data_IF_737401706462
#
_entry.id   IF_737401706462
#
_cell.length_a   1.000
_cell.length_b   1.000
_cell.length_c   1.000
_cell.angle_alpha   90.00
_cell.angle_beta   90.00
_cell.angle_gamma   90.00
#
_symmetry.space_group_name_H-M   'P 1'
#
loop_
_entity.id
_entity.type
_entity.pdbx_description
1 polymer ?
#
# COMPACT_ATOMS: atom_id res chain seq x y z
N UNK A 1 -10.90 24.20 15.07
CA UNK A 1 -10.26 23.51 13.69
C UNK A 1 -10.66 22.12 13.08
N UNK A 2 -10.73 21.82 12.21
CA UNK A 2 -10.96 20.34 11.86
C UNK A 2 -10.50 20.17 10.31
N UNK A 3 -9.49 18.42 10.25
CA UNK A 3 -8.57 18.35 9.07
C UNK A 3 -9.80 18.35 8.25
N UNK A 4 -10.23 18.72 7.13
CA UNK A 4 -11.16 18.61 5.98
C UNK A 4 -10.78 17.75 5.00
N UNK A 5 -9.11 18.21 4.34
CA UNK A 5 -8.47 17.00 3.62
C UNK A 5 -8.94 18.46 2.15
N UNK A 6 -8.41 19.58 2.24
CA UNK A 6 -8.57 20.11 1.37
C UNK A 6 -7.38 20.07 0.16
N UNK A 7 -7.87 20.19 -1.26
CA UNK A 7 -6.94 19.58 -2.28
C UNK A 7 -5.78 20.69 -2.33
N UNK A 8 -4.76 20.13 -2.14
CA UNK A 8 -3.76 21.72 -2.36
C UNK A 8 -2.45 21.23 -3.85
N UNK A 9 -1.76 22.09 -3.82
CA UNK A 9 -0.51 21.48 -4.95
C UNK A 9 0.51 21.34 -3.96
N UNK A 10 1.66 20.76 -4.68
CA UNK A 10 2.76 19.98 -4.33
C UNK A 10 3.34 20.74 -3.64
N UNK A 11 2.94 22.63 -3.28
CA UNK A 11 3.88 23.02 -2.27
C UNK A 11 2.84 23.32 -1.03
N UNK A 12 2.04 22.47 -1.13
CA UNK A 12 1.01 22.19 0.39
C UNK A 12 -0.25 23.48 0.67
N UNK A 13 0.00 24.20 -0.62
CA UNK A 13 -0.83 25.03 -0.98
C UNK A 13 -2.81 24.91 -1.35
N UNK A 14 -3.72 25.39 -0.60
CA UNK A 14 -4.81 25.17 -0.84
C UNK A 14 -5.50 25.34 -2.23
N UNK A 15 -5.87 24.71 -2.94
CA UNK A 15 -6.20 24.79 -4.19
C UNK A 15 -7.98 25.67 -4.66
N UNK A 16 -8.04 26.33 -5.76
CA UNK A 16 -9.91 26.91 -5.56
C UNK A 16 -10.40 25.88 -5.54
N UNK A 17 -11.44 26.27 -5.10
CA UNK A 17 -13.02 25.14 -5.32
C UNK A 17 -12.85 24.68 -6.91
N UNK A 18 -13.38 23.19 -6.76
CA UNK A 18 -13.86 22.53 -8.50
C UNK A 18 -12.43 22.73 -9.11
N UNK A 19 -11.07 23.02 -8.48
CA UNK A 19 -9.70 22.86 -9.43
C UNK A 19 -10.43 21.52 -10.11
N UNK A 20 -9.46 20.93 -11.45
CA UNK A 20 -9.54 19.86 -12.07
C UNK A 20 -8.28 18.93 -11.52
N UNK A 21 -8.48 17.76 -11.37
CA UNK A 21 -7.37 17.28 -10.94
C UNK A 21 -6.21 16.91 -11.22
N UNK A 22 -5.22 16.79 -11.21
CA UNK A 22 -3.75 16.51 -12.05
C UNK A 22 -4.38 15.54 -12.54
N UNK A 23 -3.79 15.18 -13.77
CA UNK A 23 -3.79 14.05 -14.69
C UNK A 23 -3.08 13.01 -13.97
N UNK A 24 -3.85 11.82 -14.10
CA UNK A 24 -3.09 10.41 -13.31
C UNK A 24 -1.44 10.69 -13.86
N UNK A 25 -0.82 10.13 -13.15
CA UNK A 25 0.79 10.00 -13.68
C UNK A 25 0.49 8.63 -14.03
N UNK A 26 -0.25 8.51 -15.11
CA UNK A 26 -0.31 6.83 -15.85
C UNK A 26 0.66 7.33 -17.09
N UNK A 27 1.58 6.31 -16.79
CA UNK A 27 2.90 6.71 -17.48
C UNK A 27 3.16 7.68 -18.19
N UNK A 28 4.33 7.77 -18.81
CA UNK A 28 5.59 9.21 -19.26
C UNK A 28 4.68 8.93 -20.56
N UNK A 29 4.38 9.37 -21.14
CA UNK A 29 3.10 9.96 -22.46
C UNK A 29 3.93 9.77 -23.79
N UNK A 30 5.70 10.08 -23.46
CA UNK A 30 6.47 9.77 -24.54
C UNK A 30 7.00 8.97 -24.37
N UNK A 31 6.45 7.48 -23.36
CA UNK A 31 7.02 6.27 -23.37
C UNK A 31 5.74 5.50 -22.87
N UNK A 32 4.81 5.30 -23.70
CA UNK A 32 3.39 4.25 -23.35
C UNK A 32 3.84 3.66 -22.93
N UNK A 33 4.78 2.71 -23.54
CA UNK A 33 5.37 1.15 -23.17
C UNK A 33 6.43 0.87 -22.56
N UNK A 34 6.77 1.95 -21.72
CA UNK A 34 7.93 1.63 -20.78
C UNK A 34 7.64 0.82 -19.93
N UNK A 35 8.93 -0.45 -19.67
CA UNK A 35 10.42 -0.01 -20.44
C UNK A 35 10.31 -0.81 -21.57
N UNK A 36 9.45 -1.82 -21.85
CA UNK A 36 9.49 -2.03 -23.64
C UNK A 36 9.56 -0.75 -24.53
N UNK A 37 10.07 -1.11 -25.72
CA UNK A 37 10.45 -0.41 -26.62
C UNK A 37 9.09 -0.04 -27.86
N UNK A 38 8.28 -1.12 -28.13
CA UNK A 38 6.89 -0.86 -28.79
C UNK A 38 5.90 -1.50 -28.13
N UNK A 39 4.36 -1.59 -28.65
CA UNK A 39 3.52 -2.23 -28.80
C UNK A 39 3.76 -4.22 -28.60
N UNK A 40 4.36 -3.92 -29.66
CA UNK A 40 4.11 -5.25 -30.08
C UNK A 40 5.28 -5.93 -29.31
N UNK A 41 6.02 -5.31 -28.47
CA UNK A 41 7.42 -5.78 -27.90
C UNK A 41 6.28 -6.35 -26.60
N UNK A 42 5.50 -5.41 -26.03
CA UNK A 42 4.84 -5.56 -24.33
C UNK A 42 4.29 -6.82 -25.29
N UNK A 43 3.17 -7.20 -25.99
CA UNK A 43 2.07 -8.08 -26.51
C UNK A 43 2.76 -9.46 -26.14
N UNK A 44 4.13 -9.70 -27.02
CA UNK A 44 4.61 -10.75 -27.18
C UNK A 44 5.48 -11.27 -25.44
N UNK A 45 5.87 -10.46 -25.11
CA UNK A 45 6.37 -10.75 -23.58
C UNK A 45 5.00 -10.96 -22.49
N UNK A 46 3.99 -10.56 -22.90
CA UNK A 46 2.64 -11.16 -22.39
C UNK A 46 2.22 -12.31 -22.41
N UNK A 47 2.20 -12.55 -23.87
CA UNK A 47 1.65 -13.86 -24.64
C UNK A 47 2.35 -15.13 -24.23
N UNK A 48 4.72 -14.58 -23.94
CA UNK A 48 5.16 -15.63 -23.74
C UNK A 48 5.28 -15.54 -22.33
N UNK A 49 5.31 -14.66 -21.12
CA UNK A 49 5.71 -14.92 -20.04
C UNK A 49 4.10 -14.77 -19.58
N UNK A 50 3.08 -14.25 -19.26
CA UNK A 50 1.92 -14.55 -18.54
C UNK A 50 0.97 -15.30 -19.35
N UNK A 51 0.49 -15.52 -20.29
CA UNK A 51 -0.48 -16.40 -21.26
C UNK A 51 0.07 -17.78 -20.95
N UNK A 52 1.13 -18.06 -21.77
CA UNK A 52 1.84 -19.54 -22.10
C UNK A 52 2.87 -19.93 -21.16
N UNK A 53 3.43 -18.63 -20.22
CA UNK A 53 4.35 -19.51 -19.12
C UNK A 53 5.34 -20.41 -19.83
N UNK A 54 6.41 -19.83 -21.07
CA UNK A 54 6.71 -20.39 -21.58
C UNK A 54 8.33 -20.83 -20.88
N UNK A 55 8.73 -21.66 -20.80
CA UNK A 55 10.08 -22.46 -20.33
C UNK A 55 11.37 -21.53 -20.97
N UNK A 56 12.24 -20.83 -19.72
CA UNK A 56 13.17 -19.80 -20.87
C UNK A 56 14.02 -20.55 -21.56
N UNK A 57 14.41 -21.72 -22.07
CA UNK A 57 14.66 -22.03 -23.09
C UNK A 57 14.30 -22.20 -24.37
N UNK A 58 13.33 -22.26 -24.34
CA UNK A 58 11.79 -22.02 -25.41
C UNK A 58 11.98 -20.80 -25.67
N UNK A 59 11.43 -19.79 -24.76
CA UNK A 59 11.91 -18.33 -25.14
C UNK A 59 13.31 -18.17 -25.53
N UNK A 60 14.16 -18.52 -25.67
CA UNK A 60 15.51 -18.40 -26.39
C UNK A 60 15.21 -18.84 -27.97
N UNK A 61 14.86 -20.10 -28.02
CA UNK A 61 14.90 -20.27 -29.09
C UNK A 61 13.50 -19.70 -30.08
N UNK A 62 12.81 -19.15 -29.24
CA UNK A 62 11.75 -18.51 -30.13
C UNK A 62 11.93 -16.75 -30.42
N UNK A 63 13.36 -16.52 -29.80
CA UNK A 63 13.82 -15.47 -30.10
C UNK A 63 15.09 -15.65 -31.18
N UNK A 64 15.55 -16.94 -31.02
CA UNK A 64 16.59 -17.45 -32.09
C UNK A 64 15.42 -17.37 -33.43
N UNK A 65 14.28 -17.99 -33.42
CA UNK A 65 13.78 -17.88 -34.56
C UNK A 65 13.24 -16.35 -35.28
N UNK A 66 12.93 -15.62 -34.83
CA UNK A 66 12.22 -14.19 -34.93
C UNK A 66 13.61 -13.36 -35.44
N UNK A 67 14.81 -13.78 -35.02
CA UNK A 67 15.77 -12.91 -35.52
C UNK A 67 15.73 -14.16 -36.60
N UNK A 68 15.72 -14.97 -37.16
CA UNK A 68 16.19 -15.20 -38.71
C UNK A 68 15.00 -14.82 -39.64
N UNK A 69 13.55 -14.82 -39.25
CA UNK A 69 13.02 -14.23 -40.32
C UNK A 69 13.07 -12.48 -40.56
N UNK A 70 13.80 -12.15 -39.53
CA UNK A 70 13.83 -10.48 -40.02
C UNK A 70 15.64 -10.20 -40.60
N UNK A 71 15.35 -9.18 -41.60
CA UNK A 71 16.39 -8.78 -42.49
C UNK A 71 17.05 -8.50 -41.94
N UNK A 72 17.08 -7.79 -40.72
CA UNK A 72 18.22 -7.18 -40.04
C UNK A 72 18.45 -8.19 -38.87
N UNK A 73 18.18 -9.14 -38.74
CA UNK A 73 18.83 -10.09 -37.65
C UNK A 73 18.49 -9.60 -36.54
N UNK A 74 18.05 -9.07 -36.02
CA UNK A 74 17.24 -8.15 -34.59
C UNK A 74 16.12 -8.90 -34.13
N UNK A 75 16.24 -9.92 -32.84
CA UNK A 75 15.02 -10.15 -32.33
C UNK A 75 14.05 -9.07 -31.56
N UNK A 76 13.46 -9.18 -30.95
CA UNK A 76 12.66 -8.34 -29.82
C UNK A 76 12.78 -8.52 -28.84
N UNK A 77 13.59 -9.51 -28.24
CA UNK A 77 14.34 -9.70 -27.36
C UNK A 77 15.68 -10.23 -27.00
N UNK A 78 17.02 -10.09 -26.57
CA UNK A 78 17.86 -10.36 -27.06
C UNK A 78 18.02 -12.25 -26.35
N UNK A 79 17.53 -12.69 -25.40
CA UNK A 79 17.28 -13.94 -24.75
C UNK A 79 15.93 -13.45 -23.56
N UNK A 80 15.74 -14.57 -23.11
CA UNK A 80 15.06 -14.65 -21.29
C UNK A 80 15.21 -13.82 -20.50
N UNK A 81 16.23 -13.62 -20.45
CA UNK A 81 16.95 -12.90 -19.52
C UNK A 81 16.75 -11.38 -19.89
N UNK A 82 16.73 -10.65 -20.95
CA UNK A 82 16.69 -9.56 -21.84
C UNK A 82 14.62 -9.25 -21.31
N UNK A 83 14.11 -10.27 -21.31
CA UNK A 83 12.84 -10.16 -21.64
C UNK A 83 12.35 -10.16 -19.55
N UNK A 84 12.80 -10.91 -19.05
CA UNK A 84 12.87 -11.03 -17.51
C UNK A 84 13.19 -9.45 -17.57
N UNK A 85 14.57 -9.19 -17.08
CA UNK A 85 14.97 -7.92 -16.71
C UNK A 85 13.75 -6.51 -17.44
N UNK A 86 13.51 -6.53 -18.65
CA UNK A 86 12.46 -5.28 -19.23
C UNK A 86 11.37 -5.68 -17.61
N UNK A 87 10.45 -7.11 -17.84
CA UNK A 87 9.48 -7.29 -16.66
C UNK A 87 10.01 -6.87 -15.35
N UNK A 88 10.94 -7.32 -14.77
CA UNK A 88 11.33 -6.56 -13.74
C UNK A 88 11.78 -5.14 -13.55
N UNK A 89 12.13 -4.54 -14.66
CA UNK A 89 11.84 -2.91 -15.28
C UNK A 89 10.33 -2.01 -15.03
N UNK A 90 9.16 -2.91 -14.90
CA UNK A 90 8.16 -2.25 -15.06
C UNK A 90 7.80 -1.91 -14.10
N UNK A 91 8.48 -2.12 -12.44
CA UNK A 91 8.20 -1.76 -11.55
C UNK A 91 9.19 -1.39 -10.71
N UNK A 92 9.82 -0.54 -10.41
CA UNK A 92 11.22 -0.69 -9.14
C UNK A 92 10.54 -1.14 -7.76
N UNK A 93 8.80 -0.35 -7.36
CA UNK A 93 8.37 -0.70 -6.25
C UNK A 93 8.45 -2.21 -5.59
N UNK A 94 9.11 -2.93 -6.27
CA UNK A 94 9.24 -4.04 -6.08
C UNK A 94 10.55 -4.43 -4.95
N UNK A 95 11.00 -3.56 -4.64
CA UNK A 95 11.89 -3.50 -3.49
C UNK A 95 11.68 -4.28 -2.47
N UNK A 96 11.68 -5.72 -1.94
CA UNK A 96 11.46 -6.37 -1.01
C UNK A 96 13.30 -5.68 -0.08
N UNK A 97 12.54 -5.55 1.38
CA UNK A 97 13.73 -5.40 1.89
C UNK A 97 13.59 -6.46 3.38
N UNK A 98 15.03 -7.29 3.77
CA UNK A 98 14.81 -8.12 4.74
C UNK A 98 15.09 -7.29 6.02
N UNK A 99 14.16 -6.89 6.75
CA UNK A 99 14.46 -6.76 8.53
C UNK A 99 14.64 -7.73 9.33
N UNK A 100 15.09 -7.62 10.37
CA UNK A 100 15.25 -8.74 11.41
C UNK A 100 14.47 -7.85 12.52
N UNK A 101 13.55 -8.41 13.00
CA UNK A 101 12.49 -8.09 13.77
C UNK A 101 12.92 -8.80 15.04
N UNK A 102 12.92 -8.15 16.49
CA UNK A 102 12.30 -8.53 18.21
C UNK A 102 11.34 -8.56 18.78
N UNK A 103 10.99 -9.26 19.60
CA UNK A 103 10.16 -9.32 20.69
C UNK A 103 10.56 -7.89 21.22
N UNK A 104 9.08 -6.47 21.44
CA UNK A 104 9.29 -5.41 21.98
C UNK A 104 9.95 -5.42 23.27
N UNK A 105 10.25 -6.33 23.79
CA UNK A 105 10.78 -6.54 25.14
C UNK A 105 11.75 -7.08 25.23
N UNK A 106 12.30 -7.72 24.21
CA UNK A 106 13.56 -8.72 24.02
C UNK A 106 14.86 -8.11 24.69
N UNK A 107 15.07 -6.70 25.34
CA UNK A 107 16.10 -6.11 25.43
C UNK A 107 16.05 -6.02 27.20
N UNK A 108 14.86 -6.21 27.67
CA UNK A 108 14.40 -6.45 28.70
C UNK A 108 14.60 -7.62 29.40
N UNK A 109 14.54 -8.70 28.91
CA UNK A 109 14.54 -10.21 29.19
C UNK A 109 16.13 -10.57 30.02
N UNK A 110 16.69 -11.19 31.27
CA UNK A 110 17.67 -11.78 31.64
C UNK A 110 18.04 -12.59 30.77
N UNK A 111 19.04 -12.59 30.49
CA UNK A 111 20.00 -13.81 29.35
C UNK A 111 19.72 -15.08 30.71
N UNK A 112 19.12 -15.97 30.15
CA UNK A 112 19.31 -17.08 30.62
C UNK A 112 18.04 -17.68 31.70
N UNK A 113 17.13 -16.43 31.83
CA UNK A 113 15.49 -16.89 32.51
C UNK A 113 14.69 -17.53 32.21
N UNK A 114 14.52 -18.93 32.34
CA UNK A 114 13.55 -20.14 31.90
C UNK A 114 12.11 -20.01 32.04
N UNK A 115 11.95 -18.54 32.75
CA UNK A 115 10.56 -18.47 32.61
C UNK A 115 10.01 -17.51 31.68
N UNK A 116 11.11 -17.03 30.63
CA UNK A 116 10.55 -15.82 29.22
C UNK A 116 10.75 -17.61 28.13
N UNK A 117 10.18 -17.57 27.51
CA UNK A 117 9.68 -18.63 25.96
C UNK A 117 10.76 -17.82 25.06
N UNK A 118 11.46 -19.35 24.18
CA UNK A 118 12.67 -19.03 23.53
C UNK A 118 12.08 -18.53 22.25
N UNK A 119 10.87 -18.12 21.68
CA UNK A 119 10.40 -17.49 21.02
C UNK A 119 10.32 -16.12 21.19
N UNK A 120 10.59 -15.61 22.43
CA UNK A 120 10.18 -13.57 22.78
C UNK A 120 11.68 -13.66 22.78
N UNK A 121 12.59 -14.41 23.35
CA UNK A 121 14.33 -14.20 23.11
C UNK A 121 14.82 -14.10 21.27
N UNK A 122 14.20 -14.52 20.73
CA UNK A 122 14.43 -14.76 19.01
C UNK A 122 14.35 -13.59 18.06
N UNK A 123 15.32 -13.56 17.35
CA UNK A 123 15.74 -12.75 16.08
C UNK A 123 14.71 -13.42 15.34
N UNK A 124 13.79 -12.98 14.50
CA UNK A 124 13.05 -13.19 13.21
C UNK A 124 13.52 -12.47 11.86
N UNK A 125 13.75 -13.17 10.66
CA UNK A 125 14.05 -12.51 9.44
C UNK A 125 12.41 -11.91 8.92
N UNK A 126 11.93 -10.65 8.40
CA UNK A 126 10.61 -10.25 8.12
C UNK A 126 11.24 -9.67 6.56
N UNK A 127 10.43 -10.28 5.44
CA UNK A 127 10.43 -9.39 4.26
C UNK A 127 9.25 -8.66 4.42
N UNK A 128 10.02 -6.72 3.61
CA UNK A 128 9.10 -5.98 4.09
C UNK A 128 9.31 -4.96 2.86
N UNK A 129 7.68 -4.53 2.26
CA UNK A 129 8.01 -3.18 1.53
C UNK A 129 7.83 -1.86 2.06
N UNK A 130 8.01 -0.90 1.63
CA UNK A 130 8.20 0.20 2.45
C UNK A 130 6.11 0.97 1.98
N UNK A 131 6.06 0.54 3.53
CA UNK A 131 4.58 1.01 3.32
C UNK A 131 4.15 2.65 2.90
N UNK A 132 5.00 3.22 2.91
CA UNK A 132 4.81 4.53 2.68
C UNK A 132 4.54 5.09 0.94
N UNK A 133 4.93 4.41 0.43
CA UNK A 133 4.91 4.21 -1.05
C UNK A 133 3.39 3.20 -1.03
N UNK A 134 3.29 2.16 -0.74
CA UNK A 134 2.55 1.52 -0.55
C UNK A 134 0.49 1.98 -0.54
N UNK A 135 0.97 2.67 0.60
CA UNK A 135 -0.10 4.03 0.91
C UNK A 135 -0.47 4.95 -0.19
N UNK A 136 0.80 5.99 -0.47
CA UNK A 136 0.83 6.83 -1.73
C UNK A 136 0.02 6.32 -2.77
N UNK A 137 0.75 4.84 -3.27
CA UNK A 137 0.23 4.18 -4.30
C UNK A 137 -1.40 4.19 -4.21
N UNK A 138 -1.79 3.53 -3.09
CA UNK A 138 -3.38 3.27 -3.04
C UNK A 138 -4.49 4.82 -3.09
N UNK A 139 -3.79 5.76 -2.59
CA UNK A 139 -4.52 7.28 -2.55
C UNK A 139 -3.74 7.72 -4.35
N UNK A 140 -3.07 7.47 -4.89
CA UNK A 140 -3.23 8.09 -5.92
C UNK A 140 -3.89 7.07 -7.03
N UNK A 141 -4.51 5.87 -6.77
CA UNK A 141 -5.53 5.70 -7.68
C UNK A 141 -6.80 5.96 -7.85
N UNK A 142 -7.05 6.94 -9.11
CA UNK A 142 -8.39 7.10 -9.16
C UNK A 142 -9.50 6.54 -9.23
N UNK A 143 -9.39 5.37 -9.30
CA UNK A 143 -11.04 4.74 -9.10
C UNK A 143 -11.96 4.62 -7.79
N UNK A 144 -10.94 4.84 -6.31
CA UNK A 144 -11.37 4.86 -5.15
C UNK A 144 -11.84 6.58 -5.25
N UNK A 145 -11.74 6.82 -5.87
CA UNK A 145 -12.30 8.36 -5.58
C UNK A 145 -13.73 8.57 -5.20
N UNK A 146 -14.57 8.10 -5.59
CA UNK A 146 -15.85 8.21 -4.96
C UNK A 146 -15.99 7.22 -3.98
N UNK A 147 -14.98 6.40 -3.39
CA UNK A 147 -15.30 5.51 -2.02
C UNK A 147 -14.48 5.83 -1.20
N UNK A 148 -13.78 6.91 -0.82
CA UNK A 148 -12.95 7.43 0.17
C UNK A 148 -13.56 8.84 1.08
N UNK A 149 -13.13 8.85 2.02
CA UNK A 149 -13.67 9.73 2.81
C UNK A 149 -12.69 10.30 3.35
N UNK A 150 -12.42 11.82 2.51
CA UNK A 150 -11.24 12.62 3.43
C UNK A 150 -11.38 13.45 4.46
N UNK A 151 -12.80 13.68 4.97
CA UNK A 151 -12.89 14.19 6.30
C UNK A 151 -13.64 12.96 7.38
N UNK A 152 -13.34 12.48 9.06
CA UNK A 152 -14.57 12.19 9.41
C UNK A 152 -15.81 12.53 9.54
N UNK A 153 -16.68 12.00 9.43
CA UNK A 153 -18.09 11.98 9.65
C UNK A 153 -18.36 11.29 11.25
N UNK A 154 -19.63 11.74 12.05
CA UNK A 154 -20.43 11.46 13.02
C UNK A 154 -22.00 10.95 12.03
N UNK A 155 -21.96 9.30 12.46
CA UNK A 155 -23.70 9.26 11.91
C UNK A 155 -24.14 8.89 13.38
N UNK A 156 -25.00 9.90 13.50
CA UNK A 156 -25.82 9.09 14.26
C UNK A 156 -26.93 9.08 13.87
N UNK A 157 -27.52 7.93 14.56
CA UNK A 157 -28.83 7.05 14.37
C UNK A 157 -28.72 5.56 13.71
N UNK A 158 -30.16 5.14 14.12
CA UNK A 158 -30.01 3.34 14.14
C UNK A 158 -29.34 2.56 13.04
N UNK A 159 -28.60 3.65 11.80
CA UNK A 159 -27.98 2.68 10.65
C UNK A 159 -26.21 3.00 10.78
N UNK A 160 -25.49 2.25 11.53
CA UNK A 160 -24.16 2.08 11.83
C UNK A 160 -23.65 1.46 10.70
N UNK A 161 -23.33 2.44 9.49
CA UNK A 161 -22.69 1.50 8.75
C UNK A 161 -20.83 1.49 9.20
N UNK A 162 -20.70 0.74 9.66
CA UNK A 162 -18.66 0.55 9.89
C UNK A 162 -17.97 0.98 8.96
N UNK A 163 -17.42 1.85 9.08
CA UNK A 163 -16.26 2.45 8.22
C UNK A 163 -15.23 3.58 9.17
N UNK A 164 -14.21 3.31 9.34
CA UNK A 164 -13.23 3.48 10.50
C UNK A 164 -13.35 5.39 9.97
N UNK A 165 -13.57 5.84 9.31
CA UNK A 165 -13.60 7.70 9.34
C UNK A 165 -15.30 7.68 9.69
N UNK A 166 -16.23 7.42 10.21
CA UNK A 166 -17.48 7.10 10.89
C UNK A 166 -16.99 6.50 12.59
N UNK A 167 -15.92 6.45 12.82
CA UNK A 167 -15.83 5.88 14.56
C UNK A 167 -15.01 6.91 15.78
N UNK A 168 -15.96 6.89 16.33
CA UNK A 168 -15.82 8.42 17.50
C UNK A 168 -13.78 8.47 17.67
N UNK A 169 -13.16 7.31 17.72
CA UNK A 169 -11.62 7.48 17.57
C UNK A 169 -10.82 8.10 16.70
N UNK A 170 -11.58 8.33 14.74
CA UNK A 170 -11.36 9.00 13.66
C UNK A 170 -11.60 10.75 14.28
N UNK A 171 -12.70 10.42 15.10
CA UNK A 171 -13.44 11.85 14.74
C UNK A 171 -12.36 12.72 15.73
N UNK A 172 -12.04 12.12 17.12
CA UNK A 172 -11.02 12.71 17.86
C UNK A 172 -10.02 13.17 17.80
N UNK A 173 -8.98 12.45 16.80
CA UNK A 173 -8.21 12.92 16.24
C UNK A 173 -8.30 14.23 15.12
N UNK A 174 -9.44 14.15 14.69
CA UNK A 174 -9.19 15.35 13.09
C UNK A 174 -10.24 16.55 14.31
N UNK A 175 -11.10 16.78 14.98
CA UNK A 175 -11.85 17.90 15.84
C UNK A 175 -11.10 17.96 16.79
N UNK A 176 -10.41 19.37 16.67
CA UNK A 176 -10.54 19.61 18.50
C UNK A 176 -11.15 20.51 18.90
N UNK A 177 -11.75 19.83 19.99
CA UNK A 177 -13.02 20.44 21.16
C UNK A 177 -12.81 21.88 21.45
N UNK A 178 -12.24 22.88 20.61
CA UNK A 178 -12.06 24.41 21.46
C UNK A 178 -13.65 24.34 21.05
N UNK A 179 -14.90 24.17 21.16
CA UNK A 179 -16.03 24.99 20.74
C UNK A 179 -16.15 25.38 21.94
N UNK A 180 -15.97 27.14 21.76
CA UNK A 180 -16.16 28.06 22.47
C UNK A 180 -17.61 28.55 23.54
N UNK A 181 -18.27 27.30 23.23
CA UNK A 181 -20.01 28.20 23.14
C UNK A 181 -20.55 26.22 24.04
N UNK A 182 -20.01 25.06 24.32
CA UNK A 182 -21.01 24.20 25.41
C UNK A 182 -20.64 24.69 26.20
N UNK A 183 -21.10 24.54 27.23
CA UNK A 183 -21.10 24.64 29.11
C UNK A 183 -21.32 22.83 28.88
N UNK A 184 -20.23 21.43 28.96
CA UNK A 184 -20.18 20.38 29.39
C UNK A 184 -18.70 20.05 30.24
N UNK A 185 -19.23 20.00 31.57
CA UNK A 185 -17.97 19.27 32.37
C UNK A 185 -17.73 18.17 32.73
N UNK A 186 -17.63 17.82 31.35
CA UNK A 186 -17.27 15.87 31.28
C UNK A 186 -15.74 15.93 32.63
N UNK A 187 -15.61 15.12 33.60
CA UNK A 187 -14.53 15.22 34.64
C UNK A 187 -13.04 14.64 33.80
N UNK A 188 -12.58 15.60 33.49
CA UNK A 188 -10.48 15.61 33.45
C UNK A 188 -10.41 14.20 34.30
N UNK A 189 -10.11 13.13 33.61
CA UNK A 189 -9.49 12.11 34.62
C UNK A 189 -9.62 10.93 33.92
N UNK A 190 -9.30 10.82 32.27
CA UNK A 190 -8.88 9.45 31.87
C UNK A 190 -7.44 9.99 30.61
N UNK A 191 -6.12 9.39 30.83
CA UNK A 191 -5.08 10.17 30.37
C UNK A 191 -5.38 9.94 28.71
N UNK A 192 -5.13 11.41 28.07
CA UNK A 192 -4.40 11.71 27.49
C UNK A 192 -3.76 11.07 26.22
N UNK A 193 -4.33 9.89 25.79
CA UNK A 193 -4.58 9.36 24.49
C UNK A 193 -4.95 9.76 23.61
N UNK A 194 -4.97 10.65 23.32
CA UNK A 194 -6.07 11.40 22.05
C UNK A 194 -5.01 12.53 21.47
N UNK A 195 -4.79 11.38 20.27
CA UNK A 195 -3.62 12.32 19.15
C UNK A 195 -4.51 13.75 18.55
N UNK A 196 -4.36 14.79 18.95
CA UNK A 196 -5.10 15.65 18.23
C UNK A 196 -4.51 16.60 17.71
N UNK A 197 -4.14 15.89 16.42
CA UNK A 197 -3.33 16.33 15.30
C UNK A 197 -4.35 17.89 14.67
N UNK A 198 -5.54 17.49 14.62
CA UNK A 198 -6.27 19.22 14.87
C UNK A 198 -5.49 20.09 15.78
N UNK A 199 -4.81 19.98 16.56
CA UNK A 199 -4.14 20.92 17.57
C UNK A 199 -3.24 21.80 16.65
N UNK A 200 -2.43 21.20 15.84
CA UNK A 200 -1.37 21.79 15.07
C UNK A 200 -1.45 22.85 13.97
N UNK A 201 -1.44 23.77 13.96
CA UNK A 201 -2.03 24.73 12.92
C UNK A 201 -1.33 24.35 11.61
N UNK A 202 -0.11 23.63 11.40
CA UNK A 202 0.23 23.28 10.04
C UNK A 202 -0.34 22.04 9.52
N UNK A 203 -1.25 21.56 10.28
CA UNK A 203 -1.66 20.09 10.30
C UNK A 203 -3.27 20.56 9.58
N UNK A 204 -3.92 22.01 9.57
CA UNK A 204 -5.12 22.39 8.91
C UNK A 204 -5.23 22.65 7.48
N UNK A 205 -6.59 21.84 7.23
CA UNK A 205 -6.68 21.31 5.98
C UNK A 205 -6.25 20.09 5.65
N UNK A 206 -5.06 19.23 5.78
CA UNK A 206 -4.64 18.16 5.81
C UNK A 206 -5.66 17.14 6.15
N UNK A 207 -5.09 16.47 5.32
CA UNK A 207 -6.18 14.94 5.03
C UNK A 207 -5.72 13.76 5.84
N UNK A 208 -6.29 13.49 7.15
CA UNK A 208 -6.08 12.22 7.96
C UNK A 208 -6.38 10.75 7.52
N UNK A 209 -5.17 10.32 7.55
CA UNK A 209 -5.11 8.92 6.73
C UNK A 209 -4.87 8.01 7.72
N UNK A 210 -5.97 7.21 8.26
CA UNK A 210 -5.93 5.88 9.49
C UNK A 210 -5.31 4.90 8.70
N UNK A 211 -4.01 3.80 9.12
CA UNK A 211 -3.62 2.94 8.62
C UNK A 211 -4.36 1.80 9.27
N UNK A 212 -4.75 0.91 8.30
CA UNK A 212 -4.87 -0.12 8.73
C UNK A 212 -4.15 -1.36 8.62
N UNK A 213 -3.71 -2.56 9.37
CA UNK A 213 -2.89 -3.74 9.08
C UNK A 213 -3.51 -4.85 9.37
N UNK A 214 -3.85 -5.48 9.00
CA UNK A 214 -4.09 -7.03 8.73
C UNK A 214 -3.19 -8.38 8.66
N UNK A 215 -3.61 -9.64 9.50
CA UNK A 215 -2.71 -10.03 9.12
C UNK A 215 -3.62 -11.72 9.12
N UNK A 216 -3.79 -12.46 8.31
CA UNK A 216 -3.97 -13.98 8.32
C UNK A 216 -3.48 -15.23 8.25
N UNK A 217 -3.44 -16.37 8.63
CA UNK A 217 -2.53 -17.27 8.77
C UNK A 217 -3.23 -17.90 7.22
N UNK A 218 -1.86 -17.98 6.31
CA UNK A 218 -1.93 -18.61 5.38
C UNK A 218 -0.59 -19.87 5.46
N UNK A 219 -1.11 -20.82 4.94
CA UNK A 219 -0.42 -21.93 4.59
C UNK A 219 0.48 -22.37 3.05
N UNK A 220 1.47 -21.52 3.05
CA UNK A 220 2.25 -21.28 1.68
C UNK A 220 2.22 -22.71 0.56
N UNK A 221 2.77 -24.30 1.49
CA UNK A 221 2.69 -24.96 0.79
C UNK A 221 2.11 -26.52 1.04
N UNK A 222 1.35 -27.29 0.85
CA UNK A 222 0.59 -28.46 0.79
C UNK A 222 1.92 -29.43 0.89
N UNK A 223 3.24 -29.54 -0.50
CA UNK A 223 3.97 -30.75 -0.27
C UNK A 223 5.32 -30.40 0.25
N UNK A 224 5.55 -29.71 1.39
CA UNK A 224 7.23 -29.78 1.90
C UNK A 224 6.84 -29.04 3.49
N UNK A 225 6.31 -29.87 4.12
CA UNK A 225 5.61 -29.56 5.88
C UNK A 225 6.86 -28.43 6.20
N UNK A 226 5.90 -27.57 6.88
CA UNK A 226 6.85 -26.91 8.73
C UNK A 226 7.13 -25.48 8.06
N UNK A 227 7.00 -24.60 7.27
CA UNK A 227 7.13 -23.41 6.83
C UNK A 227 5.29 -22.78 6.32
N UNK A 228 5.31 -21.94 7.55
CA UNK A 228 4.20 -20.67 7.69
C UNK A 228 4.44 -19.32 7.72
N UNK A 229 3.58 -19.19 6.85
CA UNK A 229 3.82 -17.30 6.61
C UNK A 229 2.99 -16.89 7.18
N UNK A 230 2.73 -15.45 7.52
CA UNK A 230 1.39 -15.01 7.99
C UNK A 230 2.15 -13.23 6.89
N UNK A 231 0.87 -12.91 5.98
CA UNK A 231 1.46 -12.24 5.19
C UNK A 231 0.40 -10.74 6.16
N UNK A 232 1.01 -9.69 6.00
CA UNK A 232 0.43 -8.62 6.16
C UNK A 232 -0.04 -7.97 5.31
N UNK A 233 -1.01 -7.43 5.50
CA UNK A 233 -1.63 -6.68 4.41
C UNK A 233 -2.13 -5.11 5.03
N UNK A 234 -2.04 -4.23 4.60
CA UNK A 234 -1.72 -2.62 4.44
C UNK A 234 -2.57 -2.05 4.44
N UNK A 235 -4.10 -1.30 4.40
CA UNK A 235 -4.99 -0.47 3.63
C UNK A 235 -4.66 1.08 4.62
N UNK A 236 -5.63 2.22 3.43
CA UNK A 236 -6.37 3.46 4.69
C UNK A 236 -7.66 3.23 4.76
N UNK A 237 -7.49 3.27 5.89
CA UNK A 237 -9.02 3.12 6.54
C UNK A 237 -9.84 4.55 6.34
N UNK A 238 -9.81 5.51 5.53
CA UNK A 238 -10.72 6.22 4.53
C UNK A 238 -11.10 5.49 3.63
N UNK A 239 -11.03 4.56 3.11
CA UNK A 239 -11.66 3.65 2.02
C UNK A 239 -13.16 2.52 2.33
N UNK A 240 -14.04 3.27 1.79
CA UNK A 240 -15.25 2.35 2.25
C UNK A 240 -15.36 0.48 2.05
N UNK A 241 -16.05 -0.04 2.49
CA UNK A 241 -15.56 -1.46 2.80
C UNK A 241 -15.58 -2.11 0.86
N UNK A 242 -16.42 -1.95 -0.07
CA UNK A 242 -16.55 -1.83 -1.29
C UNK A 242 -15.39 -1.90 -1.98
N UNK A 243 -14.07 -0.91 -1.98
CA UNK A 243 -13.46 -0.42 -2.47
C UNK A 243 -11.99 -1.31 -2.62
N UNK A 244 -12.60 -2.19 -0.92
CA UNK A 244 -11.64 -3.15 -0.12
C UNK A 244 -11.47 -4.94 -1.03
N UNK A 245 -13.27 -4.71 -1.67
CA UNK A 245 -13.56 -6.25 -1.68
C UNK A 245 -13.54 -5.70 -3.69
N UNK A 246 -13.83 -4.75 -4.45
CA UNK A 246 -13.15 -4.85 -5.68
C UNK A 246 -11.72 -4.31 -6.27
N UNK A 247 -11.87 -4.74 -7.66
CA UNK A 247 -10.89 -4.56 -8.13
C UNK A 247 -9.56 -3.53 -7.41
N UNK A 248 -10.12 -2.55 -7.23
CA UNK A 248 -9.69 -1.45 -6.95
C UNK A 248 -7.97 -0.90 -5.62
N UNK A 249 -7.73 -1.71 -5.76
CA UNK A 249 -6.51 -1.91 -5.42
C UNK A 249 -6.32 -1.45 -3.92
N UNK A 250 -7.47 -1.07 -3.15
CA UNK A 250 -7.25 -0.31 -2.32
C UNK A 250 -6.86 -1.38 -0.91
N UNK A 251 -6.12 -2.78 -0.93
CA UNK A 251 -5.33 -3.63 0.03
C UNK A 251 -4.26 -4.35 -1.02
N UNK A 252 -2.82 -3.93 0.22
CA UNK A 252 -1.85 -4.39 -0.41
C UNK A 252 -0.87 -4.95 0.48
N UNK A 253 -0.14 -6.16 -0.05
CA UNK A 253 0.79 -6.78 0.73
C UNK A 253 1.93 -6.21 1.59
N UNK A 254 1.49 -5.99 2.53
CA UNK A 254 2.91 -5.16 3.33
C UNK A 254 4.17 -6.58 3.32
N UNK A 255 4.31 -7.04 3.73
CA UNK A 255 4.95 -8.11 4.07
C UNK A 255 4.86 -9.45 4.69
N UNK A 256 5.64 -10.24 4.82
CA UNK A 256 5.15 -11.48 5.33
C UNK A 256 6.18 -11.76 6.78
N UNK A 257 5.47 -11.95 7.55
CA UNK A 257 5.94 -12.52 9.07
C UNK A 257 6.25 -13.95 9.13
N UNK A 258 7.64 -14.74 9.37
CA UNK A 258 7.28 -15.84 9.66
C UNK A 258 6.77 -16.48 10.91
#
# INVERSE_FOLDING_TARGET
MILLGTPCNADGQDLPPDSAPSPPADGDPERPWYPFSSQAQFELADLVYHCDEMPAGQIDSLMDILAAFDASGTPPFSNHKDLYGCIDAISPERTWQCISITHADANTFVNGDPSVPAWKKATYDMWIRDPKSLIQKQLSNPEIKDFIDYAPCQVLGNNHQRVCMTGNWAWEQCVSFICYHCDIRLSWNVLDFQNKLSKDEENHGAMFVPIILGSDKTTVSVATGNNEYWPIYISTGNVHNCACHGHGRAVSLLGFLP
#
